data_IF_398619495674
#
_entry.id   IF_398619495674
#
_cell.length_a   1.000
_cell.length_b   1.000
_cell.length_c   1.000
_cell.angle_alpha   90.00
_cell.angle_beta   90.00
_cell.angle_gamma   90.00
#
_symmetry.space_group_name_H-M   'P 1'
#
loop_
_entity.id
_entity.type
_entity.pdbx_description
1 polymer ?
#
# COMPACT_ATOMS: atom_id res chain seq x y z
N UNK A 1 1.62 -12.94 3.08
CA UNK A 1 1.99 -11.72 3.79
C UNK A 1 1.18 -10.47 2.73
N UNK A 2 -0.22 -10.21 3.29
CA UNK A 2 -1.12 -9.73 2.66
C UNK A 2 -0.79 -7.79 3.07
N UNK A 3 -0.88 -6.66 2.61
CA UNK A 3 -0.32 -5.45 3.15
C UNK A 3 -2.10 -5.10 2.54
N UNK A 4 -3.18 -5.06 3.79
CA UNK A 4 -3.81 -4.03 4.14
C UNK A 4 -3.33 -2.71 4.09
N UNK A 5 -4.42 -1.89 3.07
CA UNK A 5 -4.71 -0.48 2.81
C UNK A 5 -5.77 -0.24 2.91
N UNK A 6 -6.31 1.27 3.15
CA UNK A 6 -7.22 1.95 3.13
C UNK A 6 -7.67 2.33 1.84
N UNK A 7 -7.92 2.07 1.05
CA UNK A 7 -8.93 2.76 -0.26
C UNK A 7 -10.08 3.91 0.00
N UNK A 8 -9.35 4.60 -0.03
CA UNK A 8 -10.46 6.17 -0.51
C UNK A 8 -11.59 6.07 -1.04
N UNK A 9 -11.22 5.53 -2.21
CA UNK A 9 -12.79 5.09 -3.18
C UNK A 9 -13.33 4.25 -2.92
N UNK A 10 -13.00 3.16 -2.32
CA UNK A 10 -13.94 1.88 -1.67
C UNK A 10 -13.97 2.19 -0.61
N UNK A 11 -13.72 3.17 0.26
CA UNK A 11 -13.66 3.58 1.75
C UNK A 11 -13.69 2.50 2.68
N UNK A 12 -12.92 1.09 2.19
CA UNK A 12 -12.96 0.06 2.84
C UNK A 12 -11.61 -0.55 3.31
N UNK A 13 -10.85 -1.08 3.77
CA UNK A 13 -9.73 -1.85 4.09
C UNK A 13 -9.52 -2.73 3.42
N UNK A 14 -8.59 -2.89 2.10
CA UNK A 14 -8.63 -4.08 1.32
C UNK A 14 -7.53 -4.32 1.32
N UNK A 15 -6.44 -5.60 0.70
CA UNK A 15 -5.82 -5.69 0.61
C UNK A 15 -5.26 -5.61 -0.82
N UNK A 16 -3.71 -4.94 -0.37
CA UNK A 16 -3.09 -4.36 -1.54
C UNK A 16 -2.89 -5.56 -2.80
N UNK A 17 -3.12 -5.26 -3.79
CA UNK A 17 -2.89 -6.40 -4.67
C UNK A 17 -1.44 -6.03 -5.01
N UNK A 18 -0.21 -6.72 -5.19
CA UNK A 18 1.28 -6.65 -5.84
C UNK A 18 1.40 -5.73 -4.86
N UNK A 19 2.07 -6.17 -3.85
CA UNK A 19 2.87 -4.79 -2.54
C UNK A 19 3.69 -5.34 -3.19
N UNK A 20 4.14 -3.93 -3.64
CA UNK A 20 5.61 -3.73 -4.07
C UNK A 20 6.25 -2.65 -2.91
N UNK A 21 7.35 -3.24 -1.99
CA UNK A 21 7.70 -2.96 -0.82
C UNK A 21 9.05 -1.64 -1.92
N UNK A 22 9.16 -0.87 -0.78
CA UNK A 22 10.48 0.39 -2.05
C UNK A 22 10.76 1.42 -0.58
N UNK A 23 12.11 1.75 -0.89
CA UNK A 23 12.50 2.48 -0.19
C UNK A 23 12.24 4.12 -0.75
N UNK A 24 11.93 4.71 0.00
CA UNK A 24 12.07 6.69 -0.58
C UNK A 24 13.33 7.16 -0.38
N UNK A 25 13.54 8.03 -1.09
CA UNK A 25 15.37 8.54 -0.95
C UNK A 25 15.52 9.38 1.10
N UNK A 26 14.22 9.41 1.70
CA UNK A 26 14.82 9.77 3.01
C UNK A 26 14.71 8.54 3.76
N UNK A 27 15.06 7.06 3.05
CA UNK A 27 15.35 5.89 4.00
C UNK A 27 13.79 5.53 4.60
N UNK A 28 13.14 5.62 4.17
CA UNK A 28 11.49 4.81 4.86
C UNK A 28 11.24 3.74 4.06
N UNK A 29 11.08 3.13 4.53
CA UNK A 29 10.19 1.66 3.64
C UNK A 29 8.75 2.05 3.49
N UNK A 30 8.69 1.92 2.20
CA UNK A 30 6.85 2.30 1.70
C UNK A 30 6.87 1.08 0.82
N UNK A 31 5.47 0.46 1.43
CA UNK A 31 4.93 -0.56 0.56
C UNK A 31 4.05 0.33 -0.38
N UNK A 32 3.72 0.10 -1.89
CA UNK A 32 2.87 0.70 -2.84
C UNK A 32 2.03 -0.83 -2.95
N UNK A 33 1.35 -0.93 -3.60
CA UNK A 33 0.71 -1.61 -4.38
C UNK A 33 -0.79 -0.97 -4.97
N UNK A 34 -1.87 -1.68 -5.74
CA UNK A 34 -2.68 -1.69 -6.08
C UNK A 34 -3.68 -1.95 -5.24
N UNK A 35 -5.23 -1.71 -5.62
CA UNK A 35 -6.39 -1.97 -4.97
C UNK A 35 -7.12 -2.85 -6.41
N UNK A 36 -7.57 -4.04 -5.83
CA UNK A 36 -7.89 -5.20 -6.38
C UNK A 36 -9.32 -4.51 -6.94
N UNK A 37 -9.89 -3.79 -6.24
CA UNK A 37 -11.55 -3.39 -6.80
C UNK A 37 -11.73 -2.68 -7.94
N UNK A 38 -10.42 -1.32 -7.64
CA UNK A 38 -10.46 0.09 -8.38
C UNK A 38 -9.21 0.23 -8.92
N UNK A 39 -8.27 -0.60 -9.09
CA UNK A 39 -7.22 -0.43 -9.53
C UNK A 39 -5.79 0.79 -9.45
N UNK A 40 -6.75 1.82 -8.42
CA UNK A 40 -5.97 2.76 -7.72
C UNK A 40 -4.98 2.31 -6.68
N UNK A 41 -3.44 3.01 -7.09
CA UNK A 41 -2.38 3.16 -6.61
C UNK A 41 -2.31 3.13 -5.36
N UNK A 42 -2.30 2.08 -4.05
CA UNK A 42 -2.42 2.57 -2.60
C UNK A 42 -0.40 2.66 -2.33
N UNK A 43 -0.83 3.33 -1.05
CA UNK A 43 0.48 3.49 -0.68
C UNK A 43 0.78 3.58 0.57
N UNK A 44 1.18 2.60 1.67
CA UNK A 44 1.19 2.29 2.62
C UNK A 44 2.68 2.13 3.26
N UNK A 45 3.25 3.80 3.71
CA UNK A 45 3.87 4.48 4.42
C UNK A 45 4.25 3.26 5.87
N UNK A 46 5.57 2.67 5.91
CA UNK A 46 5.64 1.55 7.25
C UNK A 46 6.33 2.22 7.94
N UNK A 47 6.42 3.00 8.52
CA UNK A 47 7.32 3.27 9.48
C UNK A 47 8.16 1.72 10.35
N UNK A 48 9.29 2.12 9.97
CA UNK A 48 10.35 0.96 10.23
C UNK A 48 10.23 0.69 11.70
N UNK A 49 10.08 -0.81 12.38
CA UNK A 49 10.40 -0.94 13.80
C UNK A 49 11.34 -0.52 14.09
#
# INVERSE_FOLDING_TARGET
MAIEAYCVKCKAKKVMQDPVESVTKNGKPITKGKCPDCGTTMCRIGSTK
#
